data_IF_846590183516
#
_entry.id   IF_846590183516
#
_cell.length_a   1.000
_cell.length_b   1.000
_cell.length_c   1.000
_cell.angle_alpha   90.00
_cell.angle_beta   90.00
_cell.angle_gamma   90.00
#
_symmetry.space_group_name_H-M   'P 1'
#
loop_
_entity.id
_entity.type
_entity.pdbx_description
1 polymer ?
#
# COMPACT_ATOMS: atom_id res chain seq x y z
N UNK A 1 -3.78 -4.12 18.34
CA UNK A 1 -4.04 -3.70 19.52
C UNK A 1 -5.09 -2.78 19.49
N UNK A 2 -6.31 -1.86 20.12
CA UNK A 2 -7.28 -0.80 20.12
C UNK A 2 -6.40 0.61 20.27
N UNK A 3 -5.73 1.37 18.96
CA UNK A 3 -5.75 3.35 19.38
C UNK A 3 -6.80 3.70 20.25
N UNK A 4 -6.70 3.94 21.71
CA UNK A 4 -7.66 4.17 22.66
C UNK A 4 -8.05 5.68 21.93
N UNK A 5 -7.54 6.53 21.34
CA UNK A 5 -7.92 8.26 20.78
C UNK A 5 -8.81 7.69 19.50
N UNK A 6 -8.60 6.36 18.38
CA UNK A 6 -8.59 6.41 17.39
C UNK A 6 -10.69 7.03 17.60
N UNK A 7 -11.07 7.30 16.17
CA UNK A 7 -12.52 8.02 16.33
C UNK A 7 -13.39 6.55 16.07
N UNK A 8 -14.96 6.75 16.62
CA UNK A 8 -15.60 6.02 16.48
C UNK A 8 -16.01 5.36 14.71
N UNK A 9 -15.79 6.43 13.77
CA UNK A 9 -15.57 6.43 12.45
C UNK A 9 -14.73 5.36 11.97
N UNK A 10 -13.75 5.60 12.37
CA UNK A 10 -12.48 4.97 12.19
C UNK A 10 -11.79 3.46 12.84
N UNK A 11 -12.86 3.50 13.81
CA UNK A 11 -12.77 2.17 14.38
C UNK A 11 -14.17 0.74 13.78
N UNK A 12 -15.30 1.78 12.82
CA UNK A 12 -15.86 1.21 12.42
C UNK A 12 -15.44 0.68 10.91
N UNK A 13 -14.39 1.68 10.30
CA UNK A 13 -13.74 1.67 9.25
C UNK A 13 -12.60 0.12 9.10
N UNK A 14 -11.80 0.50 10.90
CA UNK A 14 -10.87 -0.61 10.56
C UNK A 14 -11.63 -2.35 10.95
N UNK A 15 -13.14 -2.21 11.00
CA UNK A 15 -13.86 -3.82 10.99
C UNK A 15 -14.09 -3.92 9.79
N UNK A 16 -14.39 -2.80 9.24
CA UNK A 16 -14.95 -3.44 7.29
C UNK A 16 -13.70 -3.87 6.79
N UNK A 17 -12.40 -3.02 7.18
CA UNK A 17 -11.26 -3.44 6.39
C UNK A 17 -10.67 -5.03 7.32
N UNK A 18 -10.67 -5.22 8.18
CA UNK A 18 -10.58 -6.52 8.90
C UNK A 18 -11.37 -7.98 8.23
N UNK A 19 -12.83 -7.88 8.12
CA UNK A 19 -13.49 -8.46 7.29
C UNK A 19 -13.11 -8.40 5.41
N UNK A 20 -12.46 -7.27 5.65
CA UNK A 20 -12.06 -7.54 3.88
C UNK A 20 -10.56 -8.12 4.07
N UNK A 21 -9.89 -8.31 4.85
CA UNK A 21 -8.52 -8.64 4.96
C UNK A 21 -8.68 -10.43 5.36
N UNK A 22 -9.46 -10.75 6.23
CA UNK A 22 -9.71 -12.23 6.25
C UNK A 22 -9.88 -12.85 4.97
N UNK A 23 -11.19 -12.17 4.08
CA UNK A 23 -11.67 -12.70 2.98
C UNK A 23 -10.53 -12.65 2.08
N UNK A 24 -9.65 -11.63 1.50
CA UNK A 24 -9.02 -11.81 0.96
C UNK A 24 -7.45 -12.46 1.45
N UNK A 25 -7.44 -13.10 2.36
CA UNK A 25 -6.74 -14.50 3.25
C UNK A 25 -6.89 -15.43 2.81
N UNK A 26 -8.33 -15.74 3.16
CA UNK A 26 -8.68 -17.18 2.41
C UNK A 26 -8.61 -17.34 1.06
N UNK A 27 -8.92 -16.31 0.07
CA UNK A 27 -9.15 -16.82 -1.52
C UNK A 27 -8.05 -16.77 -1.97
N UNK A 28 -6.33 -16.47 -1.54
CA UNK A 28 -5.38 -16.34 -1.53
C UNK A 28 -4.43 -17.80 -1.22
N UNK A 29 -4.60 -17.77 0.33
CA UNK A 29 -3.75 -19.07 1.25
C UNK A 29 -4.72 -20.07 1.00
N UNK A 30 -5.80 -19.96 1.25
CA UNK A 30 -6.88 -20.89 1.71
C UNK A 30 -7.14 -20.69 3.43
N UNK A 31 -6.45 -19.85 3.92
CA UNK A 31 -6.91 -19.69 5.24
C UNK A 31 -6.31 -18.31 5.86
N UNK A 32 -7.12 -18.27 7.01
CA UNK A 32 -7.02 -16.54 7.66
C UNK A 32 -5.41 -16.61 7.90
N UNK A 33 -4.87 -15.48 7.85
CA UNK A 33 -3.49 -15.22 8.86
C UNK A 33 -3.64 -14.78 10.24
N UNK A 34 -4.66 -14.31 10.64
CA UNK A 34 -4.66 -13.38 11.85
C UNK A 34 -5.96 -12.06 11.50
N UNK A 35 -5.52 -11.34 12.50
CA UNK A 35 -6.33 -10.23 12.36
C UNK A 35 -5.44 -8.85 11.24
N UNK A 36 -5.96 -7.86 11.01
CA UNK A 36 -5.16 -7.17 9.90
C UNK A 36 -4.05 -6.39 10.63
N UNK A 37 -4.82 -5.54 12.15
CA UNK A 37 -3.81 -4.98 12.95
C UNK A 37 -2.66 -5.91 13.78
N UNK A 38 -2.80 -7.17 13.68
CA UNK A 38 -1.45 -8.07 13.96
C UNK A 38 -0.70 -7.92 13.30
N UNK A 39 -1.12 -7.94 11.82
CA UNK A 39 0.12 -8.40 11.24
C UNK A 39 0.21 -6.68 10.03
N UNK A 40 0.09 -5.97 11.01
CA UNK A 40 0.34 -4.50 10.61
C UNK A 40 2.10 -4.31 10.26
N UNK A 41 3.02 -4.41 11.32
CA UNK A 41 4.57 -4.82 10.64
C UNK A 41 4.80 -5.67 9.46
N UNK A 42 4.18 -6.66 9.28
CA UNK A 42 4.53 -7.30 7.76
C UNK A 42 3.36 -6.67 6.60
N UNK A 43 2.67 -6.38 6.89
CA UNK A 43 1.81 -5.77 5.62
C UNK A 43 2.64 -4.49 5.24
N UNK A 44 3.18 -3.50 5.68
CA UNK A 44 3.58 -2.13 5.83
C UNK A 44 5.06 -2.40 5.24
N UNK A 45 5.96 -3.68 5.55
CA UNK A 45 7.23 -3.18 5.18
C UNK A 45 7.62 -3.06 3.73
N UNK A 46 6.80 -2.92 2.96
CA UNK A 46 7.08 -2.53 1.14
C UNK A 46 6.43 -1.28 1.05
N UNK A 47 5.88 -0.78 1.75
CA UNK A 47 4.99 0.37 1.59
C UNK A 47 4.91 1.58 2.36
N UNK A 48 5.82 2.70 2.73
CA UNK A 48 5.56 3.23 3.93
C UNK A 48 4.41 4.11 3.83
N UNK A 49 4.61 4.56 5.28
CA UNK A 49 2.82 5.07 5.87
C UNK A 49 2.30 6.27 5.47
N UNK A 50 1.80 7.15 5.01
CA UNK A 50 1.28 8.74 5.22
C UNK A 50 2.17 9.05 6.01
N UNK A 51 2.73 10.59 6.08
CA UNK A 51 3.53 11.16 7.10
C UNK A 51 2.53 12.11 7.42
N UNK A 52 2.63 12.16 9.10
CA UNK A 52 1.74 12.87 9.69
C UNK A 52 2.42 14.47 9.87
N UNK A 53 1.50 15.27 9.96
CA UNK A 53 1.84 16.95 10.21
C UNK A 53 1.12 17.43 11.13
N UNK A 54 0.87 18.73 11.55
CA UNK A 54 -0.04 19.46 11.92
C UNK A 54 -0.22 20.76 11.01
N UNK A 55 -1.52 21.02 10.66
CA UNK A 55 -1.75 22.06 10.66
C UNK A 55 -1.04 23.56 10.80
N UNK A 56 -0.64 24.32 9.98
CA UNK A 56 -0.50 25.81 10.17
C UNK A 56 -1.59 26.29 10.66
N UNK A 57 -2.66 26.24 9.98
CA UNK A 57 -4.39 26.56 10.72
C UNK A 57 -4.84 25.94 12.12
N UNK A 58 -5.55 24.78 11.33
CA UNK A 58 -6.35 24.02 12.38
C UNK A 58 -5.87 23.76 13.94
N UNK A 59 -4.31 23.10 13.37
CA UNK A 59 -3.69 22.21 14.28
C UNK A 59 -3.89 20.85 13.86
N UNK A 60 -4.57 20.72 13.46
CA UNK A 60 -5.33 18.85 13.14
C UNK A 60 -4.13 18.71 12.20
N UNK A 61 -4.37 17.25 12.55
CA UNK A 61 -3.49 16.28 11.92
C UNK A 61 -3.90 16.31 10.35
N UNK A 62 -2.76 16.45 9.40
CA UNK A 62 -2.42 16.43 8.24
C UNK A 62 -1.61 15.53 7.64
N UNK A 63 -2.19 14.77 6.67
CA UNK A 63 -1.55 12.94 5.93
C UNK A 63 -0.34 13.71 4.42
N UNK A 64 0.75 13.42 4.41
CA UNK A 64 1.29 13.56 3.55
C UNK A 64 2.00 12.51 2.59
N UNK A 65 1.79 12.30 1.61
CA UNK A 65 2.62 11.24 0.42
C UNK A 65 3.87 11.01 0.96
N UNK A 66 5.09 11.92 0.91
CA UNK A 66 6.18 11.30 1.11
C UNK A 66 7.29 11.79 2.52
N UNK A 67 7.71 11.32 3.85
CA UNK A 67 8.67 12.07 4.62
C UNK A 67 9.53 12.88 3.80
N UNK A 68 9.49 12.95 2.54
CA UNK A 68 10.13 14.24 2.46
C UNK A 68 10.42 15.52 2.29
N UNK A 69 8.95 15.42 2.82
CA UNK A 69 9.11 17.12 3.10
C UNK A 69 9.48 17.99 4.08
N UNK A 70 9.90 19.20 4.13
CA UNK A 70 10.70 19.95 4.99
C UNK A 70 10.15 19.75 6.12
N UNK A 71 11.06 19.92 7.57
CA UNK A 71 10.83 19.89 8.31
C UNK A 71 10.37 20.84 9.00
N UNK A 72 10.65 22.13 8.55
CA UNK A 72 10.15 23.48 8.60
C UNK A 72 8.98 23.92 7.93
N UNK A 73 8.57 23.44 7.15
CA UNK A 73 7.90 23.77 6.15
C UNK A 73 6.60 24.05 6.73
N UNK A 74 5.56 25.25 6.69
CA UNK A 74 4.18 25.23 6.59
C UNK A 74 3.31 23.83 6.16
N UNK A 75 2.46 23.38 6.60
CA UNK A 75 1.07 22.50 6.01
C UNK A 75 -0.13 22.60 6.44
N UNK A 76 -0.91 22.29 5.20
CA UNK A 76 -2.18 22.60 5.55
C UNK A 76 -3.01 21.27 4.70
N UNK A 77 -4.43 21.20 5.49
CA UNK A 77 -4.89 19.99 4.68
C UNK A 77 -5.74 20.77 3.38
N UNK A 78 -6.08 20.11 2.53
CA UNK A 78 -7.03 20.36 1.02
C UNK A 78 -8.15 20.80 1.41
N UNK A 79 -8.63 20.78 2.22
CA UNK A 79 -10.37 21.50 3.25
C UNK A 79 -9.57 22.86 3.45
N UNK A 80 -8.32 23.39 3.69
CA UNK A 80 -7.81 24.26 4.04
C UNK A 80 -7.85 25.27 2.92
N UNK A 81 -6.85 24.97 1.94
CA UNK A 81 -6.81 25.76 0.95
C UNK A 81 -7.67 26.76 0.27
N UNK A 82 -8.92 26.86 0.47
CA UNK A 82 -9.78 27.97 0.09
C UNK A 82 -9.94 29.21 1.17
N UNK A 83 -9.34 29.19 2.75
CA UNK A 83 -8.96 29.61 3.58
C UNK A 83 -7.86 30.95 3.61
N UNK A 84 -6.87 30.81 3.03
CA UNK A 84 -5.36 31.26 2.43
C UNK A 84 -5.83 32.49 1.62
N UNK A 85 -5.10 33.77 2.60
CA UNK A 85 -5.35 34.95 1.40
C UNK A 85 -5.09 34.95 0.29
N UNK A 86 -4.75 35.39 -1.14
CA UNK A 86 -3.99 35.80 -1.96
C UNK A 86 -3.03 36.47 -1.46
N UNK A 87 -2.15 36.13 -2.31
CA UNK A 87 -0.22 36.74 -2.01
C UNK A 87 -0.52 37.87 -2.69
N UNK A 88 -0.03 38.90 -1.54
CA UNK A 88 0.34 40.09 -2.12
C UNK A 88 1.72 40.63 -2.63
N UNK A 89 2.09 40.89 -3.92
CA UNK A 89 3.18 40.96 -4.72
C UNK A 89 3.05 42.75 -5.25
N UNK A 90 4.28 43.20 -5.11
CA UNK A 90 4.29 44.57 -5.26
C UNK A 90 5.21 44.36 -6.25
N UNK A 91 4.79 45.25 -7.82
CA UNK A 91 5.36 44.87 -9.34
C UNK A 91 6.76 45.39 -9.32
N UNK A 92 7.22 46.24 -7.84
CA UNK A 92 8.49 47.04 -8.06
C UNK A 92 9.20 46.47 -6.94
N UNK A 93 8.84 44.90 -6.10
CA UNK A 93 9.53 43.75 -5.91
C UNK A 93 10.19 42.59 -6.86
N UNK A 94 9.37 42.66 -8.04
CA UNK A 94 9.51 41.69 -9.21
C UNK A 94 10.53 42.77 -10.33
N UNK A 95 11.28 41.88 -10.01
CA UNK A 95 13.20 42.02 -10.93
C UNK A 95 13.12 41.46 -11.69
N UNK A 96 13.48 40.16 -11.74
CA UNK A 96 14.07 38.69 -12.23
C UNK A 96 13.18 37.86 -10.96
N UNK A 97 13.63 36.48 -11.72
CA UNK A 97 12.93 34.88 -10.75
C UNK A 97 13.24 35.07 -9.99
N UNK A 98 14.36 35.33 -9.27
CA UNK A 98 14.90 35.16 -7.65
C UNK A 98 13.96 35.87 -6.98
N UNK A 99 14.16 37.25 -6.71
CA UNK A 99 13.51 38.77 -6.09
C UNK A 99 11.71 37.73 -6.17
N UNK A 100 11.27 37.72 -7.60
CA UNK A 100 9.65 36.92 -7.02
C UNK A 100 9.59 35.90 -6.70
N UNK A 101 11.02 34.50 -6.01
CA UNK A 101 10.96 33.52 -5.54
C UNK A 101 11.16 33.84 -4.27
N UNK A 102 11.93 35.01 -3.63
CA UNK A 102 12.45 35.78 -2.54
C UNK A 102 11.09 35.97 -1.95
N UNK A 103 10.22 37.17 -2.59
CA UNK A 103 8.65 37.63 -1.95
C UNK A 103 7.37 36.26 -2.36
N UNK A 104 7.50 35.51 -2.68
CA UNK A 104 6.66 34.17 -2.67
C UNK A 104 7.18 32.98 -1.58
N UNK A 105 8.66 33.21 -1.41
CA UNK A 105 8.30 32.06 -0.37
C UNK A 105 7.92 31.88 1.21
N UNK A 106 7.55 32.92 1.57
CA UNK A 106 6.79 33.10 3.28
C UNK A 106 5.42 32.58 2.64
N UNK A 107 4.88 32.78 1.72
CA UNK A 107 3.83 32.62 0.71
C UNK A 107 3.40 31.04 0.62
N UNK A 108 4.16 29.87 0.07
CA UNK A 108 4.45 28.36 0.01
C UNK A 108 3.77 28.17 1.32
N UNK A 109 3.17 26.70 0.43
CA UNK A 109 2.70 25.75 2.25
C UNK A 109 2.62 24.59 1.17
N UNK A 110 2.63 23.30 2.20
CA UNK A 110 2.46 21.89 1.72
C UNK A 110 1.07 21.76 2.03
N UNK A 111 0.50 21.17 0.48
CA UNK A 111 -1.32 20.66 1.06
C UNK A 111 -0.86 18.96 0.98
N UNK A 112 -1.59 18.43 2.26
CA UNK A 112 -1.73 17.46 2.19
C UNK A 112 -3.26 17.11 2.61
N UNK A 113 -3.70 15.71 2.72
CA UNK A 113 -5.45 14.95 3.02
C UNK A 113 -5.83 15.69 1.12
N UNK A 114 -5.18 15.24 0.40
CA UNK A 114 -5.45 15.20 -1.23
C UNK A 114 -6.56 14.63 -1.86
N UNK A 115 -8.19 14.87 -0.85
CA UNK A 115 -8.87 13.82 -1.80
C UNK A 115 -9.89 14.21 -2.53
N UNK A 116 -9.67 13.94 -4.05
CA UNK A 116 -10.40 14.10 -5.08
C UNK A 116 -12.17 13.04 -5.56
N UNK A 117 -12.83 13.84 -6.17
CA UNK A 117 -13.55 13.27 -6.71
C UNK A 117 -14.51 12.73 -5.52
N UNK A 118 -14.97 11.41 -6.00
CA UNK A 118 -16.06 10.85 -5.13
C UNK A 118 -15.66 9.97 -3.92
N UNK A 119 -14.87 10.11 -2.93
CA UNK A 119 -14.41 9.37 -1.80
C UNK A 119 -14.73 9.23 -0.61
N UNK A 120 -15.18 7.77 -0.02
CA UNK A 120 -15.77 7.87 1.26
C UNK A 120 -14.97 6.97 2.18
N UNK A 121 -15.21 6.81 3.43
CA UNK A 121 -14.90 6.22 4.45
C UNK A 121 -13.29 6.42 4.17
N UNK A 122 -12.44 7.87 4.25
CA UNK A 122 -11.39 7.80 4.03
C UNK A 122 -10.48 8.23 5.45
N UNK A 123 -9.18 8.09 6.13
CA UNK A 123 -8.47 8.09 7.06
C UNK A 123 -7.34 8.09 6.90
N UNK A 124 -6.39 9.17 7.28
CA UNK A 124 -5.49 9.14 7.36
C UNK A 124 -4.16 9.07 5.95
N UNK A 125 -4.75 9.22 5.19
CA UNK A 125 -4.50 9.36 3.82
C UNK A 125 -4.28 10.65 2.84
N UNK A 126 -3.75 10.12 1.82
CA UNK A 126 -3.40 11.34 0.91
C UNK A 126 -3.24 11.47 -0.61
N UNK A 127 -3.60 11.81 -1.59
CA UNK A 127 -3.77 11.29 -3.04
C UNK A 127 -4.66 10.43 -3.62
N UNK A 128 -5.68 11.21 -2.67
CA UNK A 128 -6.90 9.48 -3.15
C UNK A 128 -7.89 10.33 -3.88
N UNK A 129 -8.59 9.42 -4.86
CA UNK A 129 -9.60 9.73 -6.06
C UNK A 129 -9.99 8.92 -6.06
N UNK A 130 -11.57 8.82 -5.79
CA UNK A 130 -12.82 8.15 -6.56
C UNK A 130 -12.90 6.95 -5.68
N UNK A 131 -12.15 6.80 -4.51
CA UNK A 131 -11.90 5.48 -3.48
C UNK A 131 -13.14 5.54 -2.38
N UNK A 132 -12.86 4.33 -1.87
CA UNK A 132 -14.01 3.95 -0.95
C UNK A 132 -13.31 3.01 0.22
N UNK A 133 -13.11 3.11 1.68
CA UNK A 133 -12.95 2.84 2.67
C UNK A 133 -11.43 2.63 2.62
N UNK A 134 -10.12 3.68 2.81
CA UNK A 134 -9.09 4.00 3.24
C UNK A 134 -8.24 4.38 4.13
N UNK A 135 -7.35 3.62 4.55
CA UNK A 135 -6.80 3.50 6.40
C UNK A 135 -5.07 3.84 5.70
N UNK A 136 -4.18 4.88 5.87
CA UNK A 136 -3.13 4.97 6.27
C UNK A 136 -2.96 4.12 4.36
N UNK A 137 -3.66 5.23 3.66
CA UNK A 137 -3.06 5.03 1.96
C UNK A 137 -2.17 5.97 1.49
N UNK A 138 -1.33 6.38 0.96
CA UNK A 138 -0.18 7.00 -0.04
C UNK A 138 -0.90 6.72 -1.77
N UNK A 139 -1.47 7.61 -2.09
CA UNK A 139 -1.85 7.43 -3.29
C UNK A 139 -2.70 6.39 -4.03
N UNK A 140 -3.81 6.91 -4.17
CA UNK A 140 -4.92 5.49 -4.88
C UNK A 140 -5.94 6.33 -5.55
N UNK A 141 -6.32 5.49 -6.59
CA UNK A 141 -7.29 6.02 -7.52
C UNK A 141 -8.58 4.79 -7.62
N UNK A 142 -10.00 4.89 -7.89
CA UNK A 142 -10.80 4.03 -8.37
C UNK A 142 -11.15 2.78 -7.61
N UNK A 143 -10.77 3.27 -6.82
CA UNK A 143 -10.17 1.69 -5.55
C UNK A 143 -11.02 1.29 -4.44
N UNK A 144 -11.48 0.41 -4.38
CA UNK A 144 -12.12 0.11 -2.85
C UNK A 144 -11.40 -0.94 -1.89
N UNK A 145 -11.59 -0.19 -0.27
CA UNK A 145 -10.85 -1.32 0.73
C UNK A 145 -9.56 -1.65 1.05
N UNK A 146 -8.78 -0.59 1.03
CA UNK A 146 -7.52 -0.97 1.29
C UNK A 146 -6.54 -0.24 2.46
N UNK A 147 -5.40 -0.81 2.81
CA UNK A 147 -4.56 0.24 4.06
C UNK A 147 -3.10 -0.30 3.83
N UNK A 148 -1.82 0.37 3.99
CA UNK A 148 -0.96 0.41 4.06
C UNK A 148 -0.11 0.46 2.74
N UNK A 149 -0.48 1.36 1.96
CA UNK A 149 -0.61 1.42 0.42
C UNK A 149 0.24 2.81 -0.26
N UNK A 150 0.40 2.60 -0.99
CA UNK A 150 1.22 3.79 -1.47
C UNK A 150 1.30 3.98 -3.10
N UNK A 151 0.56 3.52 -3.98
CA UNK A 151 0.05 4.52 -5.48
C UNK A 151 -0.79 2.36 -6.28
N UNK A 152 -1.92 2.83 -6.05
CA UNK A 152 -3.11 1.82 -6.13
C UNK A 152 -4.14 2.08 -7.48
N UNK A 153 -4.39 0.90 -8.33
CA UNK A 153 -5.70 0.81 -9.14
C UNK A 153 -5.96 -0.63 -8.89
N UNK A 154 -7.25 -0.47 -9.88
CA UNK A 154 -8.66 -0.44 -9.19
C UNK A 154 -9.17 -1.05 -7.98
N UNK A 155 -8.28 -1.70 -7.14
CA UNK A 155 -8.43 -2.44 -5.82
C UNK A 155 -9.91 -3.37 -5.94
N UNK A 156 -10.10 -4.68 -5.62
CA UNK A 156 -10.76 -5.48 -4.61
C UNK A 156 -9.78 -6.51 -4.08
N UNK A 157 -9.29 -6.87 -3.63
CA UNK A 157 -8.93 -6.25 -2.19
C UNK A 157 -7.45 -6.40 -2.27
N UNK A 158 -6.36 -5.13 -1.68
CA UNK A 158 -5.37 -5.14 -1.20
C UNK A 158 -4.90 -4.67 -0.22
N UNK A 159 -4.04 -5.14 1.15
CA UNK A 159 -3.34 -4.99 1.93
C UNK A 159 -2.10 -5.23 1.91
N UNK A 160 -1.07 -3.76 2.04
CA UNK A 160 0.55 -3.79 2.00
C UNK A 160 0.79 -3.66 0.62
N UNK A 161 1.39 -2.27 -0.29
CA UNK A 161 1.78 -2.22 -1.47
C UNK A 161 2.50 -0.91 -1.67
N UNK A 162 3.52 -1.13 -2.17
CA UNK A 162 4.03 0.00 -3.36
C UNK A 162 3.96 -0.34 -4.40
N UNK A 163 3.25 -0.40 -5.12
CA UNK A 163 2.12 -1.29 -6.28
C UNK A 163 0.69 -0.89 -6.51
N UNK A 164 -0.58 -0.96 -7.17
CA UNK A 164 -0.26 -1.91 -8.27
C UNK A 164 -1.61 -1.79 -9.58
N UNK A 165 -1.84 -2.37 -10.13
CA UNK A 165 -3.11 -2.65 -10.64
C UNK A 165 -3.16 -3.78 -11.30
N UNK A 166 -4.89 -3.63 -11.52
CA UNK A 166 -5.78 -3.66 -11.39
C UNK A 166 -6.74 -4.23 -10.31
N UNK A 167 -6.15 -5.55 -10.11
CA UNK A 167 -6.19 -6.71 -8.56
C UNK A 167 -7.76 -6.59 -7.86
N UNK A 168 -7.90 -8.53 -8.36
CA UNK A 168 -8.91 -9.27 -7.36
C UNK A 168 -7.96 -10.35 -6.85
N UNK A 169 -7.13 -10.67 -5.80
CA UNK A 169 -7.19 -9.82 -4.71
C UNK A 169 -5.62 -10.15 -4.55
N UNK A 170 -4.62 -9.68 -3.20
CA UNK A 170 -3.66 -9.70 -2.96
C UNK A 170 -3.71 -9.14 -1.31
N UNK A 171 -2.14 -9.99 -0.63
CA UNK A 171 -1.31 -9.76 0.10
C UNK A 171 -0.41 -9.43 -0.05
N UNK A 172 0.22 -8.03 0.12
CA UNK A 172 2.04 -7.19 0.46
C UNK A 172 2.61 -7.53 -0.73
N UNK A 173 3.36 -6.54 -1.38
CA UNK A 173 3.47 -6.12 -2.58
C UNK A 173 4.72 -4.67 -2.80
N UNK A 174 5.86 -4.94 -3.55
CA UNK A 174 6.48 -4.13 -4.36
C UNK A 174 7.26 -4.14 -5.85
N UNK A 175 6.89 -3.99 -7.24
CA UNK A 175 6.22 -3.56 -7.83
C UNK A 175 4.89 -4.20 -8.93
N UNK A 176 4.17 -4.25 -9.09
CA UNK A 176 3.26 -4.87 -10.50
C UNK A 176 1.74 -4.31 -10.76
N UNK A 177 1.11 -4.65 -12.05
CA UNK A 177 0.50 -4.72 -12.96
C UNK A 177 -0.70 -5.98 -13.68
N UNK A 178 -1.39 -6.09 -13.66
CA UNK A 178 -2.48 -6.93 -14.30
C UNK A 178 -2.57 -8.54 -13.34
N UNK A 179 -3.74 -8.52 -12.75
CA UNK A 179 -3.48 -9.30 -11.66
C UNK A 179 -4.53 -10.16 -11.01
N UNK A 180 -4.36 -11.44 -10.75
CA UNK A 180 -5.55 -12.09 -9.76
C UNK A 180 -5.14 -13.55 -9.30
N UNK A 181 -4.80 -13.67 -8.05
CA UNK A 181 -4.31 -13.16 -7.11
C UNK A 181 -3.04 -13.42 -6.42
N UNK A 182 -2.24 -12.37 -6.03
CA UNK A 182 -1.02 -12.52 -5.30
C UNK A 182 -0.91 -12.41 -3.84
N UNK A 183 0.39 -12.70 -3.38
CA UNK A 183 0.97 -12.94 -1.60
C UNK A 183 2.40 -12.70 -2.10
N UNK A 184 2.57 -11.91 -1.52
CA UNK A 184 4.23 -10.61 -1.61
C UNK A 184 4.96 -11.41 -2.29
N UNK A 185 4.78 -10.53 -3.63
CA UNK A 185 5.46 -10.29 -5.10
C UNK A 185 6.38 -9.22 -5.04
N UNK A 186 7.57 -9.41 -5.66
CA UNK A 186 8.82 -8.75 -6.19
C UNK A 186 8.78 -7.89 -7.65
N UNK A 187 7.20 -8.70 -8.23
CA UNK A 187 7.01 -8.41 -10.00
C UNK A 187 6.09 -8.86 -10.10
N UNK A 188 4.95 -9.10 -11.23
CA UNK A 188 4.76 -9.63 -12.17
C UNK A 188 4.15 -9.03 -13.09
N UNK A 189 3.86 -8.94 -14.37
CA UNK A 189 3.21 -8.34 -15.42
C UNK A 189 3.23 -9.00 -16.93
N UNK A 190 1.95 -9.99 -16.51
CA UNK A 190 1.04 -10.31 -16.56
C UNK A 190 0.53 -11.72 -16.27
N UNK A 191 -0.22 -11.46 -15.35
CA UNK A 191 -0.58 -12.43 -14.19
C UNK A 191 -1.35 -13.75 -13.27
N UNK A 192 -1.52 -14.50 -13.00
CA UNK A 192 -2.34 -15.41 -12.13
C UNK A 192 -1.74 -15.84 -10.94
N UNK A 193 -2.57 -15.82 -9.90
CA UNK A 193 -2.34 -17.20 -8.80
C UNK A 193 -0.59 -16.72 -8.19
N UNK A 194 -0.05 -16.31 -8.26
CA UNK A 194 1.30 -16.45 -8.05
C UNK A 194 1.47 -16.02 -6.41
N UNK A 195 2.16 -16.77 -5.62
CA UNK A 195 2.92 -16.72 -4.76
C UNK A 195 4.53 -16.64 -4.18
N UNK A 196 4.82 -15.30 -3.73
CA UNK A 196 6.17 -15.17 -3.66
C UNK A 196 6.96 -15.01 -5.14
N UNK A 197 7.70 -14.25 -5.49
CA UNK A 197 8.34 -13.77 -6.89
C UNK A 197 9.09 -13.13 -6.96
N UNK A 198 10.26 -12.93 -7.71
CA UNK A 198 11.24 -12.06 -8.08
C UNK A 198 11.94 -12.91 -9.46
N UNK A 199 11.75 -12.42 -10.58
CA UNK A 199 10.85 -11.17 -11.39
C UNK A 199 10.13 -12.60 -12.94
N UNK A 200 9.31 -11.82 -12.92
CA UNK A 200 8.36 -12.65 -14.05
C UNK A 200 6.68 -12.48 -14.65
N UNK A 201 7.35 -12.35 -16.31
CA UNK A 201 6.54 -12.56 -17.42
C UNK A 201 6.26 -13.91 -17.96
N UNK A 202 5.57 -14.28 -18.42
CA UNK A 202 3.87 -14.19 -18.00
C UNK A 202 3.19 -15.60 -17.40
N UNK A 203 2.47 -14.94 -16.14
CA UNK A 203 2.47 -15.96 -15.30
C UNK A 203 1.36 -17.30 -15.04
N UNK A 204 1.29 -18.23 -14.80
CA UNK A 204 0.55 -19.44 -14.32
C UNK A 204 1.05 -20.53 -13.72
N UNK A 205 1.42 -21.09 -12.67
CA UNK A 205 1.58 -20.50 -11.16
C UNK A 205 2.82 -20.85 -10.80
N UNK A 206 3.28 -19.83 -9.54
CA UNK A 206 4.25 -20.27 -9.17
C UNK A 206 4.52 -20.16 -7.26
N UNK A 207 4.91 -20.71 -6.69
CA UNK A 207 5.82 -20.97 -5.47
C UNK A 207 7.06 -21.97 -4.79
N UNK A 208 8.33 -21.16 -4.98
CA UNK A 208 8.41 -19.56 -5.27
C UNK A 208 9.12 -19.34 -5.89
N UNK A 209 9.66 -18.55 -7.04
CA UNK A 209 10.29 -18.14 -8.40
C UNK A 209 11.26 -17.39 -8.45
N UNK A 210 12.42 -17.60 -8.64
CA UNK A 210 13.85 -16.35 -8.65
C UNK A 210 13.97 -16.93 -10.99
N UNK A 211 13.78 -15.21 -11.26
CA UNK A 211 13.94 -15.10 -12.46
C UNK A 211 13.82 -16.36 -13.69
N UNK A 212 12.24 -17.08 -13.79
CA UNK A 212 12.10 -17.89 -14.76
C UNK A 212 11.42 -17.09 -15.66
N UNK A 213 11.11 -17.54 -16.97
CA UNK A 213 10.23 -17.21 -17.76
C UNK A 213 9.22 -17.86 -17.95
N UNK A 214 7.48 -18.07 -17.89
CA UNK A 214 7.06 -18.29 -19.02
C UNK A 214 6.58 -20.02 -18.64
N UNK A 215 7.44 -20.46 -17.10
CA UNK A 215 7.04 -21.57 -16.69
C UNK A 215 5.87 -21.99 -15.98
N UNK A 216 5.97 -23.28 -15.77
CA UNK A 216 4.33 -24.37 -15.02
C UNK A 216 4.72 -25.10 -14.05
N UNK A 217 3.92 -25.09 -13.24
CA UNK A 217 4.13 -26.30 -12.01
C UNK A 217 5.63 -26.29 -11.47
N UNK A 218 5.79 -25.40 -11.28
CA UNK A 218 7.77 -24.88 -10.70
C UNK A 218 7.31 -24.82 -9.00
N UNK A 219 8.08 -25.90 -8.38
CA UNK A 219 8.34 -25.12 -7.16
C UNK A 219 10.12 -25.36 -7.03
N UNK A 220 10.62 -23.52 -6.42
CA UNK A 220 11.75 -23.15 -7.05
C UNK A 220 12.44 -22.98 -7.58
N UNK A 221 13.06 -23.71 -8.65
CA UNK A 221 13.53 -24.11 -9.95
C UNK A 221 13.37 -25.23 -10.55
N UNK A 222 12.13 -26.57 -9.77
CA UNK A 222 12.29 -27.88 -10.37
C UNK A 222 10.88 -27.62 -10.80
N UNK A 223 11.09 -28.12 -12.30
CA UNK A 223 9.77 -28.33 -12.78
C UNK A 223 8.65 -29.52 -12.16
N UNK A 224 7.55 -29.75 -12.50
CA UNK A 224 6.75 -31.01 -11.47
C UNK A 224 5.47 -31.36 -12.26
N UNK A 225 5.56 -32.76 -12.70
CA UNK A 225 4.20 -33.49 -12.77
C UNK A 225 3.06 -32.47 -12.22
N UNK A 226 1.55 -32.77 -12.71
CA UNK A 226 0.88 -32.14 -12.18
C UNK A 226 -0.04 -32.26 -11.15
N UNK A 227 -0.12 -34.15 -11.24
CA UNK A 227 -0.55 -34.66 -10.09
C UNK A 227 0.90 -34.60 -8.81
N UNK A 228 1.95 -33.89 -8.53
CA UNK A 228 2.60 -33.66 -7.74
C UNK A 228 2.48 -32.27 -7.31
N UNK A 229 2.30 -31.35 -8.32
CA UNK A 229 2.37 -30.12 -8.17
C UNK A 229 1.72 -29.65 -7.49
N UNK A 230 -0.09 -30.25 -7.28
CA UNK A 230 -0.92 -29.21 -7.04
C UNK A 230 -1.00 -29.92 -5.13
N UNK A 231 -1.17 -31.28 -4.64
CA UNK A 231 -1.00 -31.27 -3.21
C UNK A 231 0.48 -30.80 -3.02
N UNK A 232 1.63 -30.93 -3.28
CA UNK A 232 2.75 -29.75 -2.58
C UNK A 232 2.41 -28.48 -2.44
N UNK A 233 1.29 -28.03 -3.60
CA UNK A 233 1.36 -26.27 -3.41
C UNK A 233 0.48 -26.49 -2.06
N UNK A 234 -0.76 -27.06 -1.66
CA UNK A 234 -1.37 -27.56 -0.58
C UNK A 234 -0.61 -27.39 0.66
N UNK A 235 0.33 -28.44 0.39
CA UNK A 235 0.77 -28.66 1.88
C UNK A 235 1.76 -27.56 2.46
N UNK A 236 2.28 -27.04 1.29
CA UNK A 236 3.03 -25.70 1.51
C UNK A 236 2.59 -24.92 1.89
N UNK A 237 1.34 -24.10 1.52
CA UNK A 237 0.34 -22.35 1.90
C UNK A 237 0.04 -23.16 3.13
N UNK A 238 -0.48 -24.26 3.77
CA UNK A 238 -0.87 -24.76 5.46
C UNK A 238 0.56 -23.94 5.98
N UNK A 239 1.92 -24.95 5.82
CA UNK A 239 2.72 -24.76 6.44
C UNK A 239 3.11 -23.05 6.47
N UNK A 240 3.08 -22.53 5.51
CA UNK A 240 3.63 -21.08 5.79
C UNK A 240 1.89 -20.39 6.10
N UNK A 241 1.06 -20.34 6.20
CA UNK A 241 0.32 -20.22 7.09
C UNK A 241 0.31 -20.18 8.46
N UNK A 242 0.41 -21.60 9.26
CA UNK A 242 0.79 -21.73 10.32
C UNK A 242 2.06 -20.77 10.95
N UNK A 243 3.20 -20.80 10.23
CA UNK A 243 3.86 -19.49 10.26
C UNK A 243 3.77 -18.09 10.61
N UNK A 244 2.63 -17.51 9.31
CA UNK A 244 2.94 -16.63 9.58
C UNK A 244 1.49 -15.76 10.80
N UNK A 245 0.83 -16.95 11.38
CA UNK A 245 -0.25 -17.28 12.42
C UNK A 245 0.69 -16.86 13.40
N UNK A 246 1.72 -17.53 13.86
CA UNK A 246 2.53 -17.91 14.99
C UNK A 246 3.61 -16.41 15.01
N UNK A 247 4.30 -16.52 14.28
CA UNK A 247 5.27 -15.22 13.65
C UNK A 247 5.03 -13.93 13.74
N UNK A 248 3.84 -13.67 13.39
CA UNK A 248 2.92 -12.74 12.28
C UNK A 248 3.79 -11.60 11.60
N UNK A 249 4.56 -12.67 10.81
CA UNK A 249 5.67 -11.94 9.78
C UNK A 249 5.86 -13.05 9.05
N UNK A 250 6.27 -12.71 7.75
CA UNK A 250 7.56 -14.07 6.95
C UNK A 250 8.27 -13.34 6.07
N UNK A 251 9.46 -14.03 5.44
CA UNK A 251 10.64 -13.60 5.16
C UNK A 251 10.32 -12.96 3.61
N UNK A 252 10.81 -11.72 3.08
CA UNK A 252 10.57 -11.67 1.76
C UNK A 252 11.65 -12.74 1.37
N UNK A 253 11.31 -12.59 -0.22
CA UNK A 253 11.79 -13.58 -1.57
C UNK A 253 13.21 -13.03 -1.27
N UNK A 254 13.80 -12.01 -1.07
CA UNK A 254 15.04 -10.84 -0.90
C UNK A 254 16.06 -11.45 0.12
N UNK A 255 15.34 -11.88 1.64
CA UNK A 255 15.98 -12.51 2.71
C UNK A 255 16.08 -13.80 2.22
N UNK A 256 15.12 -14.53 1.94
CA UNK A 256 15.64 -15.65 1.45
C UNK A 256 16.66 -15.87 0.23
N UNK A 257 16.90 -15.19 -0.81
CA UNK A 257 17.86 -14.95 -1.50
C UNK A 257 19.18 -14.68 -1.23
N UNK A 258 19.36 -13.83 0.22
CA UNK A 258 20.41 -13.54 0.51
C UNK A 258 21.05 -14.75 1.69
N UNK A 259 20.22 -15.78 1.79
CA UNK A 259 20.74 -16.32 3.27
C UNK A 259 20.57 -15.78 4.28
N UNK A 260 20.16 -14.24 4.10
CA UNK A 260 19.20 -13.72 5.53
C UNK A 260 18.50 -14.47 6.44
N UNK A 261 17.64 -15.55 6.12
CA UNK A 261 16.60 -15.81 7.25
C UNK A 261 17.13 -16.58 8.39
N UNK A 262 16.75 -16.24 9.62
CA UNK A 262 17.26 -16.54 10.86
C UNK A 262 16.59 -16.92 11.84
#
# INVERSE_FOLDING_TARGET
MNNPGASAKEKLLLQKLDSAFRSACRSTIGSELGGLEELRGFLTSTAPPPTARKSFISKKEVFLYSPQYPKKGTFLSDSECPLLPPPKFSINEIKDIDSLLTAAKENFSYCGDKHLGKNFEITSSDGIMDCGFMHQTNAAYNSQYSCYSDILLNSKYIFGCTYSAFCNFMVKSYHNYLSSRFFQSGYSHTSSDLHFCWRMEFSQECLFSMNQVNAKFMIGNIPLPREEYFPLKQKLLGEIALEIQSKKSFPTIFELAGGGAK
#
